data_IF_774453659006
#
_entry.id   IF_774453659006
#
_cell.length_a   1.000
_cell.length_b   1.000
_cell.length_c   1.000
_cell.angle_alpha   90.00
_cell.angle_beta   90.00
_cell.angle_gamma   90.00
#
_symmetry.space_group_name_H-M   'P 1'
#
loop_
_entity.id
_entity.type
_entity.pdbx_description
1 polymer ?
#
# COMPACT_ATOMS: atom_id res chain seq x y z
N UNK A 1 46.85 8.91 29.46
CA UNK A 1 45.71 7.76 29.39
C UNK A 1 45.09 7.37 28.33
N UNK A 2 44.53 6.27 28.06
CA UNK A 2 44.17 5.77 27.04
C UNK A 2 43.03 6.32 26.01
N UNK A 3 43.20 6.89 24.91
CA UNK A 3 42.66 6.34 23.68
C UNK A 3 41.74 4.68 23.58
N UNK A 4 40.05 5.30 23.24
CA UNK A 4 39.67 4.26 22.07
C UNK A 4 38.10 4.90 22.05
N UNK A 5 38.03 6.23 20.84
CA UNK A 5 36.89 6.59 20.06
C UNK A 5 37.15 5.03 18.93
N UNK A 6 35.74 4.10 18.95
CA UNK A 6 35.90 2.79 18.05
C UNK A 6 35.57 4.18 16.73
N UNK A 7 36.90 3.68 15.95
CA UNK A 7 36.35 3.85 14.36
C UNK A 7 35.49 2.44 13.81
N UNK A 8 33.92 3.51 13.94
CA UNK A 8 32.99 2.65 12.98
C UNK A 8 33.06 2.94 11.40
N UNK A 9 34.58 2.41 10.92
CA UNK A 9 34.50 2.37 9.24
C UNK A 9 32.58 1.98 8.56
N UNK A 10 32.43 3.17 8.11
CA UNK A 10 31.13 2.98 7.20
C UNK A 10 31.73 2.22 5.92
N UNK A 11 31.80 0.17 5.78
CA UNK A 11 31.85 -0.22 5.11
C UNK A 11 30.37 -0.52 4.44
N UNK A 12 30.36 -0.27 2.52
CA UNK A 12 29.12 0.06 2.11
C UNK A 12 28.96 -1.15 2.07
N UNK A 13 28.63 -2.31 2.43
CA UNK A 13 27.91 -3.68 1.91
C UNK A 13 26.80 -3.75 2.36
N UNK A 14 25.84 -3.31 2.12
CA UNK A 14 24.39 -3.91 2.13
C UNK A 14 24.14 -5.36 1.92
N UNK A 15 24.53 -6.07 2.60
CA UNK A 15 24.40 -7.86 2.73
C UNK A 15 22.93 -7.74 3.03
N UNK A 16 21.99 -8.50 1.97
CA UNK A 16 20.93 -9.18 2.59
C UNK A 16 20.93 -10.32 3.35
N UNK A 17 20.58 -10.57 4.64
CA UNK A 17 20.62 -11.31 5.62
C UNK A 17 19.16 -10.96 6.42
N UNK A 18 18.20 -11.84 5.70
CA UNK A 18 16.89 -12.06 6.38
C UNK A 18 16.73 -12.94 7.03
N UNK A 19 17.03 -12.74 8.57
CA UNK A 19 16.76 -13.58 9.45
C UNK A 19 15.28 -13.77 9.99
N UNK A 20 14.72 -15.20 9.31
CA UNK A 20 13.54 -15.23 9.89
C UNK A 20 13.70 -15.61 11.61
N UNK A 21 12.41 -15.28 12.10
CA UNK A 21 12.26 -15.56 13.45
C UNK A 21 10.68 -16.31 13.39
N UNK A 22 10.51 -17.54 13.07
CA UNK A 22 9.56 -18.36 13.80
C UNK A 22 9.04 -18.24 14.88
N UNK A 23 7.85 -17.40 15.00
CA UNK A 23 6.61 -17.73 16.27
C UNK A 23 6.04 -18.45 16.25
N UNK A 24 5.81 -19.66 16.76
CA UNK A 24 4.39 -20.96 16.48
C UNK A 24 3.58 -19.92 17.75
N UNK A 25 2.01 -19.49 17.13
CA UNK A 25 0.91 -19.27 17.76
C UNK A 25 -0.37 -20.25 17.08
N UNK A 26 -0.65 -21.60 17.40
CA UNK A 26 -1.75 -22.38 17.03
C UNK A 26 -3.25 -21.27 17.83
N UNK A 27 -4.28 -20.80 17.19
CA UNK A 27 -5.24 -21.37 18.13
C UNK A 27 -6.46 -21.51 17.01
N UNK A 28 -6.89 -22.72 17.22
CA UNK A 28 -7.91 -23.18 16.85
C UNK A 28 -8.74 -22.98 17.97
N UNK A 29 -10.52 -21.94 17.78
CA UNK A 29 -11.64 -22.69 18.53
C UNK A 29 -12.76 -22.19 18.08
N UNK A 30 -13.48 -22.63 17.48
CA UNK A 30 -15.02 -22.47 17.46
C UNK A 30 -15.76 -22.55 18.59
N UNK A 31 -16.55 -21.47 18.59
CA UNK A 31 -18.35 -21.62 18.84
C UNK A 31 -19.50 -20.77 18.39
N UNK A 32 -20.53 -21.48 17.97
CA UNK A 32 -21.84 -21.19 17.88
C UNK A 32 -22.73 -20.00 18.72
N UNK A 33 -23.55 -19.28 18.28
CA UNK A 33 -24.91 -19.00 18.60
C UNK A 33 -24.95 -17.37 18.13
N UNK A 34 -26.28 -17.16 17.24
CA UNK A 34 -27.62 -17.29 16.92
C UNK A 34 -28.09 -16.46 16.56
N UNK A 35 -29.25 -16.04 15.72
CA UNK A 35 -30.55 -15.46 16.08
C UNK A 35 -31.21 -15.78 14.55
N UNK A 36 -32.03 -16.84 14.58
CA UNK A 36 -33.02 -16.38 13.63
C UNK A 36 -34.15 -15.61 13.64
N UNK A 37 -34.33 -14.89 12.66
CA UNK A 37 -35.57 -14.01 12.49
C UNK A 37 -36.10 -15.12 11.49
N UNK A 38 -36.91 -15.14 11.27
CA UNK A 38 -38.34 -16.07 10.59
C UNK A 38 -38.75 -14.97 9.48
N UNK A 39 -39.02 -15.32 8.50
CA UNK A 39 -40.20 -14.44 7.26
C UNK A 39 -40.85 -15.27 6.80
N UNK A 40 -42.29 -15.63 6.23
CA UNK A 40 -43.14 -15.66 6.24
C UNK A 40 -42.93 -16.64 4.71
N UNK A 41 -43.90 -17.58 4.81
CA UNK A 41 -44.20 -18.57 3.34
C UNK A 41 -45.10 -17.72 2.55
N UNK A 42 -44.76 -17.13 1.41
CA UNK A 42 -45.38 -16.84 0.18
C UNK A 42 -45.35 -17.55 -0.53
N UNK A 43 -46.09 -18.51 -0.98
CA UNK A 43 -46.19 -19.45 -2.52
C UNK A 43 -46.58 -18.90 -3.85
N UNK A 44 -45.60 -18.57 -4.21
CA UNK A 44 -46.43 -17.95 -5.43
C UNK A 44 -45.46 -19.05 -6.87
N UNK A 45 -46.63 -19.99 -6.74
CA UNK A 45 -45.45 -20.92 -8.07
C UNK A 45 -45.91 -19.69 -9.42
N UNK A 46 -44.97 -19.74 -10.38
CA UNK A 46 -44.64 -19.31 -11.65
C UNK A 46 -43.20 -19.98 -12.17
N UNK A 47 -43.90 -20.31 -13.64
CA UNK A 47 -43.49 -21.27 -14.08
C UNK A 47 -42.17 -21.25 -14.68
N UNK A 48 -41.17 -21.84 -15.22
CA UNK A 48 -39.98 -22.17 -15.83
C UNK A 48 -40.14 -21.52 -17.46
N UNK A 49 -39.78 -20.29 -17.41
CA UNK A 49 -39.82 -19.37 -18.86
C UNK A 49 -38.04 -19.63 -19.00
N UNK A 50 -37.85 -20.87 -19.80
CA UNK A 50 -36.29 -21.17 -20.29
C UNK A 50 -36.38 -20.09 -21.41
N UNK A 51 -35.67 -18.88 -21.30
CA UNK A 51 -34.67 -18.27 -22.20
C UNK A 51 -34.53 -16.90 -22.14
N UNK A 52 -34.16 -16.28 -21.35
CA UNK A 52 -32.66 -15.19 -21.42
C UNK A 52 -31.54 -14.66 -20.76
N UNK A 53 -31.05 -14.54 -21.74
CA UNK A 53 -29.45 -14.22 -21.28
C UNK A 53 -29.26 -13.32 -20.37
N UNK A 54 -29.76 -13.63 -18.90
CA UNK A 54 -29.44 -12.92 -18.00
C UNK A 54 -27.69 -12.25 -17.58
N UNK A 55 -28.34 -10.76 -18.36
CA UNK A 55 -27.43 -9.98 -17.75
C UNK A 55 -26.73 -9.72 -16.37
N UNK A 56 -25.66 -9.88 -15.74
CA UNK A 56 -25.59 -10.43 -14.33
C UNK A 56 -26.18 -9.18 -13.92
N UNK A 57 -26.93 -9.28 -12.79
CA UNK A 57 -27.40 -7.48 -12.10
C UNK A 57 -26.33 -7.19 -11.16
N UNK A 58 -25.82 -6.17 -11.30
CA UNK A 58 -24.82 -5.26 -11.12
C UNK A 58 -24.11 -5.38 -9.41
N UNK A 59 -25.40 -5.82 -8.52
CA UNK A 59 -25.29 -5.98 -7.30
C UNK A 59 -24.61 -7.86 -7.09
N UNK A 60 -24.55 -8.15 -7.97
CA UNK A 60 -24.17 -9.97 -7.88
C UNK A 60 -22.80 -10.22 -8.86
N UNK A 61 -22.69 -9.06 -9.54
CA UNK A 61 -21.54 -9.06 -10.07
C UNK A 61 -20.45 -8.82 -8.95
N UNK A 62 -20.72 -7.76 -8.51
CA UNK A 62 -20.02 -7.23 -6.76
C UNK A 62 -19.62 -8.02 -5.90
N UNK A 63 -20.46 -8.87 -6.06
CA UNK A 63 -20.62 -10.18 -4.49
C UNK A 63 -19.46 -11.36 -4.99
N UNK A 64 -19.10 -11.40 -6.68
CA UNK A 64 -18.39 -11.91 -7.29
C UNK A 64 -17.05 -11.83 -7.28
N UNK A 65 -16.71 -10.44 -7.43
CA UNK A 65 -15.69 -9.92 -7.34
C UNK A 65 -15.66 -9.84 -5.97
N UNK A 66 -15.90 -10.00 -4.68
CA UNK A 66 -15.72 -9.81 -3.10
C UNK A 66 -15.51 -11.30 -2.67
N UNK A 67 -16.19 -12.12 -3.12
CA UNK A 67 -16.04 -13.55 -2.75
C UNK A 67 -14.41 -14.39 -3.44
N UNK A 68 -14.26 -13.82 -4.59
CA UNK A 68 -12.99 -13.65 -5.15
C UNK A 68 -11.56 -12.79 -4.55
N UNK A 69 -11.63 -11.34 -4.20
CA UNK A 69 -11.06 -10.99 -2.81
C UNK A 69 -10.38 -11.48 -1.56
N UNK A 70 -11.62 -12.28 -1.13
CA UNK A 70 -11.57 -13.03 0.12
C UNK A 70 -10.54 -14.67 -0.10
N UNK A 71 -10.90 -14.53 -1.66
CA UNK A 71 -9.92 -16.08 -1.92
C UNK A 71 -8.45 -15.70 -1.98
N UNK A 72 -8.30 -14.71 -2.82
CA UNK A 72 -7.09 -14.35 -3.53
C UNK A 72 -6.14 -13.85 -1.75
N UNK A 73 -7.01 -12.87 -1.41
CA UNK A 73 -6.02 -12.72 0.07
C UNK A 73 -5.88 -14.13 1.56
N UNK A 74 -6.89 -14.90 1.29
CA UNK A 74 -6.60 -15.96 2.15
C UNK A 74 -5.79 -16.40 1.76
N UNK A 75 -4.93 -16.86 0.76
CA UNK A 75 -3.84 -17.19 -0.23
C UNK A 75 -2.84 -16.51 0.22
N UNK A 76 -2.65 -15.42 0.62
CA UNK A 76 -1.15 -14.34 0.47
C UNK A 76 -0.34 -15.14 1.88
N UNK A 77 0.79 -15.51 1.40
CA UNK A 77 1.83 -15.95 2.76
C UNK A 77 1.52 -15.11 4.25
N UNK A 78 1.61 -15.82 5.31
CA UNK A 78 1.89 -15.23 6.78
C UNK A 78 2.86 -13.67 6.30
N UNK A 79 3.61 -13.82 6.08
CA UNK A 79 4.60 -12.71 5.87
C UNK A 79 4.50 -11.53 5.48
N UNK A 80 3.24 -11.36 4.63
CA UNK A 80 2.70 -10.62 3.97
C UNK A 80 2.22 -9.48 4.67
N UNK A 81 2.45 -8.17 4.84
CA UNK A 81 1.61 -6.94 5.33
C UNK A 81 0.02 -7.23 5.13
N UNK A 82 -0.67 -7.14 6.33
CA UNK A 82 -1.79 -7.28 6.59
C UNK A 82 -2.37 -6.54 6.34
N UNK A 83 -2.11 -5.34 5.89
CA UNK A 83 -3.19 -4.03 5.90
C UNK A 83 -3.89 -3.96 5.29
N UNK A 84 -3.78 -4.54 3.73
CA UNK A 84 -5.19 -4.87 2.55
C UNK A 84 -6.07 -5.93 3.19
N UNK A 85 -5.50 -6.70 3.83
CA UNK A 85 -6.25 -7.86 3.95
C UNK A 85 -7.73 -7.20 5.06
N UNK A 86 -6.96 -6.72 6.31
CA UNK A 86 -7.65 -6.32 7.24
C UNK A 86 -8.36 -4.68 6.53
N UNK A 87 -7.99 -4.16 5.67
CA UNK A 87 -9.30 -3.25 5.32
C UNK A 87 -10.48 -3.83 4.34
N UNK A 88 -9.74 -4.86 3.67
CA UNK A 88 -11.21 -5.95 2.86
C UNK A 88 -12.00 -6.44 3.90
N UNK A 89 -11.88 -6.96 4.65
CA UNK A 89 -12.53 -7.67 6.12
C UNK A 89 -13.23 -7.00 6.16
N UNK A 90 -12.89 -5.29 7.22
CA UNK A 90 -13.81 -4.32 7.47
C UNK A 90 -14.75 -3.88 6.59
N UNK A 91 -14.52 -4.35 4.84
CA UNK A 91 -16.02 -4.17 3.98
C UNK A 91 -16.24 -4.85 3.96
N UNK A 92 -16.42 -6.37 4.27
CA UNK A 92 -16.68 -7.41 3.72
C UNK A 92 -16.61 -7.39 2.57
N UNK A 93 -15.16 -7.36 2.09
CA UNK A 93 -15.04 -7.83 0.60
C UNK A 93 -15.32 -7.02 -0.56
N UNK A 94 -16.39 -5.72 -0.12
CA UNK A 94 -16.64 -5.03 -0.87
C UNK A 94 -15.94 -4.40 -1.83
N UNK A 95 -15.76 -4.27 -3.17
CA UNK A 95 -14.46 -3.68 -4.16
C UNK A 95 -14.80 -2.02 -4.25
N UNK A 96 -13.79 -1.63 -4.18
CA UNK A 96 -13.32 -0.04 -3.74
C UNK A 96 -13.29 0.69 -4.90
N UNK A 97 -12.26 0.68 -6.01
CA UNK A 97 -11.86 1.02 -7.70
C UNK A 97 -12.56 0.69 -8.26
N UNK A 98 -14.34 1.44 -8.40
CA UNK A 98 -15.01 1.74 -9.41
C UNK A 98 -14.75 2.77 -10.02
N UNK A 99 -14.37 3.57 -9.50
CA UNK A 99 -14.24 4.66 -10.24
C UNK A 99 -12.78 5.41 -10.84
N UNK A 100 -12.85 5.61 -12.38
CA UNK A 100 -11.72 5.91 -12.74
C UNK A 100 -11.02 7.14 -12.56
N UNK A 101 -11.68 7.60 -11.64
CA UNK A 101 -11.21 9.46 -11.06
C UNK A 101 -10.08 8.68 -10.07
N UNK A 102 -10.57 8.03 -9.09
CA UNK A 102 -9.88 7.49 -8.24
C UNK A 102 -8.23 6.74 -8.98
N UNK A 103 -8.08 5.98 -9.64
CA UNK A 103 -7.31 4.90 -10.08
C UNK A 103 -6.78 6.08 -10.95
N UNK A 104 -7.07 7.08 -11.77
CA UNK A 104 -6.16 8.09 -12.29
C UNK A 104 -5.17 8.88 -11.17
N UNK A 105 -6.08 9.14 -10.10
CA UNK A 105 -5.44 9.89 -9.14
C UNK A 105 -4.08 9.30 -8.32
N UNK A 106 -4.46 7.78 -8.39
CA UNK A 106 -3.14 6.94 -7.21
C UNK A 106 -2.43 7.18 -8.68
N UNK A 107 -2.61 6.60 -9.98
CA UNK A 107 -1.90 7.12 -10.97
C UNK A 107 -0.43 7.88 -11.14
N UNK A 108 -1.39 9.37 -10.72
CA UNK A 108 -1.11 10.63 -10.56
C UNK A 108 0.21 10.54 -9.44
N UNK A 109 -0.50 9.87 -8.45
CA UNK A 109 0.31 10.31 -6.77
C UNK A 109 1.95 9.43 -7.36
N UNK A 110 1.60 8.35 -7.92
CA UNK A 110 2.98 7.09 -8.50
C UNK A 110 3.77 8.02 -9.09
N UNK A 111 3.16 8.45 -9.79
CA UNK A 111 4.31 9.67 -10.57
C UNK A 111 4.63 10.50 -10.28
N UNK A 112 4.22 11.42 -9.70
CA UNK A 112 4.26 12.58 -8.51
C UNK A 112 5.59 12.30 -7.42
N UNK A 113 5.92 10.68 -7.24
CA UNK A 113 6.39 10.25 -5.87
C UNK A 113 7.69 10.72 -5.61
N UNK A 114 8.57 11.05 -7.00
CA UNK A 114 9.73 11.69 -7.05
C UNK A 114 9.76 13.16 -6.05
N UNK A 115 8.87 13.68 -5.81
CA UNK A 115 8.42 14.81 -5.05
C UNK A 115 8.67 14.50 -3.79
N UNK A 116 8.61 13.15 -3.13
CA UNK A 116 9.05 12.70 -1.47
C UNK A 116 9.88 12.53 -1.40
N UNK A 117 11.08 12.42 -2.67
CA UNK A 117 12.17 11.91 -2.63
C UNK A 117 11.98 10.11 -2.53
N UNK A 118 11.07 9.18 -3.34
CA UNK A 118 10.27 7.83 -3.43
C UNK A 118 10.82 7.93 -5.17
N UNK A 119 11.43 6.66 -5.26
CA UNK A 119 11.36 6.50 -6.99
C UNK A 119 10.43 5.62 -7.18
N UNK A 120 9.33 6.56 -8.32
CA UNK A 120 8.64 6.22 -9.33
C UNK A 120 8.43 4.49 -9.68
N UNK A 121 9.70 4.64 -10.22
CA UNK A 121 10.39 2.91 -10.60
C UNK A 121 9.97 2.15 -9.63
N UNK A 122 10.06 2.05 -8.60
CA UNK A 122 9.89 1.07 -7.40
C UNK A 122 8.45 0.88 -7.09
N UNK A 123 7.40 1.22 -7.79
CA UNK A 123 6.34 0.73 -7.74
C UNK A 123 5.61 0.02 -9.32
N UNK A 124 4.43 -0.59 -9.37
CA UNK A 124 4.06 -1.31 -10.79
C UNK A 124 3.80 -0.18 -11.39
N UNK A 125 4.22 0.93 -11.87
CA UNK A 125 3.34 2.00 -12.70
C UNK A 125 2.97 1.40 -14.01
N UNK A 126 3.59 0.74 -14.79
CA UNK A 126 3.24 -0.11 -16.14
C UNK A 126 1.51 -0.95 -15.82
N UNK A 127 1.58 -1.77 -14.82
CA UNK A 127 0.90 -2.72 -13.81
C UNK A 127 -0.48 -1.51 -14.09
N UNK A 128 -0.36 -0.57 -13.00
CA UNK A 128 -1.19 0.54 -12.51
C UNK A 128 -2.02 1.05 -13.95
N UNK A 129 -1.21 1.61 -15.24
CA UNK A 129 -1.31 2.19 -16.12
C UNK A 129 -2.47 1.41 -16.83
N UNK A 130 -2.17 -0.51 -16.99
CA UNK A 130 -2.85 -1.59 -17.76
C UNK A 130 -4.20 -1.21 -16.87
N UNK A 131 -3.74 -1.26 -15.77
CA UNK A 131 -5.34 -1.68 -14.48
C UNK A 131 -6.18 -0.19 -15.43
N UNK A 132 -5.78 1.31 -14.87
CA UNK A 132 -6.68 2.10 -15.14
C UNK A 132 -7.07 2.36 -16.71
N UNK A 133 -6.34 1.71 -17.57
CA UNK A 133 -6.78 1.54 -19.19
C UNK A 133 -8.00 0.74 -19.60
N UNK A 134 -8.11 -0.69 -18.47
CA UNK A 134 -9.01 -2.15 -18.34
C UNK A 134 -10.47 -0.90 -18.22
N UNK A 135 -11.40 -1.68 -18.84
CA UNK A 135 -13.16 -1.11 -18.95
C UNK A 135 -13.17 -2.07 -17.24
N UNK A 136 -13.16 -1.89 -16.37
CA UNK A 136 -13.82 -3.09 -15.03
C UNK A 136 -14.97 -3.79 -15.63
N UNK A 137 -15.96 -3.44 -16.53
CA UNK A 137 -17.32 -4.08 -16.65
C UNK A 137 -16.96 -5.10 -17.43
N UNK A 138 -15.91 -5.06 -18.48
CA UNK A 138 -15.19 -6.37 -18.85
C UNK A 138 -14.40 -6.99 -18.92
N UNK A 139 -13.91 -7.09 -17.58
CA UNK A 139 -12.85 -8.04 -16.45
C UNK A 139 -14.01 -9.12 -16.14
N UNK A 140 -13.52 -10.18 -15.96
CA UNK A 140 -13.66 -11.24 -15.04
C UNK A 140 -14.00 -11.22 -13.66
N UNK A 141 -14.47 -11.83 -12.66
CA UNK A 141 -14.29 -11.13 -11.39
C UNK A 141 -13.18 -11.44 -10.96
N UNK A 142 -11.91 -12.54 -11.21
CA UNK A 142 -10.89 -12.66 -10.74
C UNK A 142 -10.25 -12.04 -11.01
N UNK A 143 -9.82 -11.07 -12.58
CA UNK A 143 -9.16 -9.76 -13.20
C UNK A 143 -9.40 -8.56 -12.30
N UNK A 144 -10.92 -8.79 -11.68
CA UNK A 144 -11.76 -6.86 -10.69
C UNK A 144 -10.60 -7.38 -9.59
N UNK A 145 -10.67 -8.92 -9.09
CA UNK A 145 -10.08 -8.85 -7.88
C UNK A 145 -8.46 -8.27 -7.81
N UNK A 146 -7.74 -9.11 -9.05
CA UNK A 146 -6.31 -8.92 -8.89
C UNK A 146 -6.04 -7.34 -8.90
N UNK A 147 -7.13 -6.61 -9.78
CA UNK A 147 -6.61 -5.18 -10.38
C UNK A 147 -7.31 -4.19 -8.94
N UNK A 148 -8.39 -4.91 -7.84
CA UNK A 148 -8.71 -4.35 -6.40
C UNK A 148 -7.42 -4.48 -5.76
N UNK A 149 -6.64 -5.59 -5.54
CA UNK A 149 -6.04 -5.48 -4.81
C UNK A 149 -4.44 -4.71 -5.56
N UNK A 150 -4.19 -4.83 -6.58
CA UNK A 150 -2.97 -3.98 -7.49
C UNK A 150 -2.99 -2.84 -6.91
N UNK A 151 -4.02 -2.29 -6.69
CA UNK A 151 -4.40 -0.88 -6.82
C UNK A 151 -3.95 -0.15 -5.08
N UNK A 152 -5.27 -0.97 -4.26
CA UNK A 152 -4.92 -0.94 -2.93
C UNK A 152 -3.81 -1.43 -2.10
N UNK A 153 -3.24 -2.64 -2.97
CA UNK A 153 -1.19 -2.54 -2.02
C UNK A 153 -0.78 -1.39 -2.51
N UNK A 154 -1.08 -1.01 -3.73
CA UNK A 154 0.04 0.06 -4.04
C UNK A 154 -0.30 1.68 -3.03
N UNK A 155 -1.33 1.70 -3.02
CA UNK A 155 -1.71 2.92 -2.26
C UNK A 155 -1.25 2.58 -1.13
N UNK A 156 -1.90 1.39 0.11
CA UNK A 156 -1.40 1.24 1.17
C UNK A 156 0.32 1.25 1.29
N UNK A 157 0.90 0.75 0.20
CA UNK A 157 2.82 0.97 0.08
C UNK A 157 2.78 2.65 0.12
N UNK A 158 2.31 2.94 -0.91
CA UNK A 158 2.96 5.07 -1.27
C UNK A 158 2.34 5.97 -0.05
N UNK A 159 0.98 5.58 1.33
CA UNK A 159 0.92 6.00 1.79
C UNK A 159 1.60 5.50 2.90
N UNK A 160 2.45 4.34 3.22
CA UNK A 160 3.48 3.77 4.34
C UNK A 160 4.82 4.86 3.97
N UNK A 161 5.45 4.54 2.48
CA UNK A 161 6.69 5.28 2.02
C UNK A 161 6.83 6.79 2.37
N UNK A 162 5.74 7.65 2.11
CA UNK A 162 5.58 8.97 2.32
C UNK A 162 5.64 9.21 3.56
N UNK A 163 4.98 8.56 4.70
CA UNK A 163 5.05 8.97 6.02
C UNK A 163 6.00 9.05 6.94
N UNK A 164 6.31 7.51 6.27
CA UNK A 164 7.44 6.31 7.58
C UNK A 164 8.66 5.85 6.24
N UNK A 165 9.11 6.77 5.40
CA UNK A 165 10.14 6.71 4.70
C UNK A 165 9.53 4.91 3.87
N UNK A 166 11.37 4.07 3.36
CA UNK A 166 11.25 3.29 2.95
C UNK A 166 11.67 2.19 3.76
N UNK A 167 12.02 2.55 4.28
CA UNK A 167 12.98 1.24 5.45
C UNK A 167 12.19 1.60 6.59
N UNK A 168 12.98 0.74 7.54
CA UNK A 168 12.18 0.57 8.87
C UNK A 168 13.53 0.84 9.57
N UNK A 169 13.21 2.27 9.98
CA UNK A 169 14.53 3.03 10.63
C UNK A 169 15.56 2.16 11.72
N UNK A 170 14.40 1.35 13.25
CA UNK A 170 14.92 0.00 14.19
C UNK A 170 15.62 -0.68 13.62
N UNK A 171 15.61 -1.36 12.02
CA UNK A 171 16.47 -2.10 11.83
C UNK A 171 17.55 -1.41 11.46
N UNK A 172 18.08 -0.25 11.21
CA UNK A 172 19.70 0.28 10.72
C UNK A 172 20.11 1.21 12.34
N UNK A 173 19.62 1.70 13.16
CA UNK A 173 19.60 2.35 14.38
C UNK A 173 19.05 1.96 15.65
N UNK A 174 19.24 0.58 16.17
CA UNK A 174 18.33 0.37 17.38
C UNK A 174 18.55 1.19 18.66
N UNK A 175 19.32 2.27 18.72
CA UNK A 175 19.95 2.81 19.68
C UNK A 175 19.39 4.62 19.49
N UNK A 176 18.51 4.98 18.36
CA UNK A 176 17.86 5.84 18.25
C UNK A 176 16.40 5.70 18.49
N UNK A 177 15.69 6.95 19.42
CA UNK A 177 14.53 7.19 19.38
C UNK A 177 12.96 7.61 18.18
N UNK A 178 13.08 5.99 17.38
CA UNK A 178 12.16 6.64 16.54
C UNK A 178 10.75 6.62 16.76
N UNK A 179 9.48 7.09 16.56
CA UNK A 179 8.34 6.65 16.53
C UNK A 179 8.30 5.46 16.39
N UNK A 180 7.48 4.29 16.15
CA UNK A 180 7.52 2.99 15.98
C UNK A 180 6.20 3.30 14.45
N UNK A 181 6.32 2.60 13.37
CA UNK A 181 5.23 2.20 12.74
C UNK A 181 4.07 1.78 13.11
N UNK A 182 2.73 1.90 13.08
CA UNK A 182 1.61 1.74 13.32
C UNK A 182 1.36 0.48 12.98
N UNK A 183 0.45 -0.69 14.14
CA UNK A 183 -0.09 -1.92 13.24
C UNK A 183 -0.60 -1.83 12.38
N UNK A 184 -0.90 -3.06 11.93
CA UNK A 184 -1.55 -3.11 10.31
C UNK A 184 -2.88 -2.87 10.62
N UNK A 185 -3.39 -2.98 12.25
CA UNK A 185 -5.23 -2.50 12.46
C UNK A 185 -5.31 -0.83 11.95
N UNK A 186 -4.41 -0.25 12.58
CA UNK A 186 -4.72 1.26 12.73
C UNK A 186 -3.93 1.83 10.67
N UNK A 187 -3.38 0.54 10.28
CA UNK A 187 -3.17 1.22 8.61
C UNK A 187 -4.12 1.42 8.10
N UNK A 188 -4.83 0.27 8.46
CA UNK A 188 -6.03 -0.22 7.60
C UNK A 188 -6.94 0.72 7.86
N UNK A 189 -7.04 0.88 9.08
CA UNK A 189 -8.03 2.45 8.92
C UNK A 189 -7.70 3.81 8.72
N UNK A 190 -6.06 4.00 8.69
CA UNK A 190 -6.19 5.26 7.83
C UNK A 190 -5.81 5.12 6.28
N UNK A 191 -5.99 3.29 5.52
CA UNK A 191 -6.54 3.39 4.65
C UNK A 191 -7.75 3.45 3.98
N UNK A 192 -8.56 3.04 4.63
CA UNK A 192 -9.96 3.36 4.83
C UNK A 192 -10.60 4.65 4.93
N UNK A 193 -9.57 5.74 5.61
CA UNK A 193 -9.93 7.21 5.91
C UNK A 193 -9.33 7.93 4.74
N UNK A 194 -8.31 7.29 4.20
CA UNK A 194 -7.96 7.91 2.92
C UNK A 194 -8.69 7.65 1.57
N UNK A 195 -9.57 6.32 1.73
CA UNK A 195 -10.01 6.17 0.27
C UNK A 195 -11.71 6.53 0.38
N UNK A 196 -11.81 7.05 1.76
CA UNK A 196 -13.40 7.77 1.64
C UNK A 196 -13.20 9.23 1.05
N UNK A 197 -11.98 9.74 1.04
CA UNK A 197 -11.96 11.34 0.76
C UNK A 197 -12.60 11.19 -0.69
N UNK A 198 -12.95 12.45 -0.95
CA UNK A 198 -13.43 13.43 -2.11
C UNK A 198 -12.53 13.16 -3.12
N UNK A 199 -11.50 14.06 -2.91
CA UNK A 199 -10.12 13.95 -3.58
C UNK A 199 -8.91 12.68 -3.16
N UNK A 200 -8.89 11.64 -3.41
CA UNK A 200 -7.98 10.98 -3.46
C UNK A 200 -6.53 11.45 -3.42
N UNK A 201 -6.54 12.30 -4.38
CA UNK A 201 -5.06 13.33 -5.02
C UNK A 201 -4.36 13.87 -3.79
N UNK A 202 -5.26 14.66 -2.90
CA UNK A 202 -5.44 15.44 -1.36
C UNK A 202 -5.41 14.90 -0.75
N UNK A 203 -6.21 13.77 -0.34
CA UNK A 203 -5.68 13.26 0.80
C UNK A 203 -4.40 12.06 0.98
N UNK A 204 -3.93 11.71 -0.02
CA UNK A 204 -2.83 11.35 -0.26
C UNK A 204 -1.61 12.24 -0.20
N UNK A 205 -1.75 13.58 -1.06
CA UNK A 205 -0.87 14.72 -0.09
C UNK A 205 -0.51 15.29 1.10
N UNK A 206 -2.21 14.90 1.73
CA UNK A 206 -1.57 15.24 3.07
C UNK A 206 -1.18 14.05 3.86
N UNK A 207 -0.74 13.20 3.53
CA UNK A 207 0.17 11.98 4.28
C UNK A 207 1.68 12.26 4.40
N UNK A 208 1.84 13.68 3.72
CA UNK A 208 3.47 13.81 4.03
C UNK A 208 3.82 14.56 5.44
N UNK A 209 4.87 14.25 6.04
CA UNK A 209 4.74 15.14 7.34
C UNK A 209 4.76 16.42 7.23
N UNK A 210 3.85 17.19 7.90
CA UNK A 210 4.09 18.83 7.83
C UNK A 210 4.96 19.92 8.72
N UNK A 211 5.95 19.12 9.14
CA UNK A 211 7.31 20.13 9.81
C UNK A 211 7.96 20.78 8.37
N UNK A 212 7.47 22.31 8.94
CA UNK A 212 8.49 23.14 8.25
C UNK A 212 9.58 22.42 7.32
N UNK A 213 10.42 21.77 8.52
CA UNK A 213 11.54 20.89 7.45
C UNK A 213 11.28 20.31 6.52
N UNK A 214 10.24 19.71 6.75
CA UNK A 214 9.69 18.59 5.44
C UNK A 214 9.20 19.41 4.34
N UNK A 215 9.28 20.39 3.79
CA UNK A 215 9.02 21.13 2.62
C UNK A 215 10.20 21.82 2.63
N UNK A 216 11.17 22.01 3.21
CA UNK A 216 12.38 22.92 3.16
C UNK A 216 13.33 21.56 2.64
N UNK A 217 13.45 20.03 3.05
CA UNK A 217 13.74 18.85 1.97
C UNK A 217 13.77 18.84 0.99
N UNK A 218 11.95 19.36 0.40
CA UNK A 218 11.56 18.93 -0.36
C UNK A 218 12.08 19.79 -1.63
N UNK A 219 11.86 21.43 -1.13
CA UNK A 219 13.11 22.48 -1.66
C UNK A 219 14.50 21.82 -1.79
N UNK A 220 14.82 21.48 -1.19
CA UNK A 220 16.10 21.14 -1.40
C UNK A 220 16.71 19.88 -2.52
N UNK A 221 15.49 19.21 -2.36
CA UNK A 221 15.77 18.15 -3.49
C UNK A 221 15.27 18.53 -4.72
N UNK A 222 14.77 19.71 -4.79
CA UNK A 222 14.20 20.32 -6.36
C UNK A 222 15.18 21.30 -6.54
N UNK A 223 16.37 21.78 -5.88
CA UNK A 223 17.09 22.50 -6.17
C UNK A 223 18.16 21.35 -6.52
N UNK A 224 18.66 20.70 -6.26
CA UNK A 224 20.02 19.64 -6.04
C UNK A 224 19.40 18.96 -7.29
N UNK A 225 18.59 18.39 -7.79
CA UNK A 225 17.89 17.86 -9.46
C UNK A 225 18.12 18.51 -10.33
N UNK A 226 18.46 20.07 -10.44
CA UNK A 226 18.30 20.47 -11.15
C UNK A 226 19.68 20.89 -11.41
N UNK A 227 21.12 20.49 -10.40
CA UNK A 227 22.15 20.36 -10.81
C UNK A 227 22.80 19.35 -11.41
N UNK A 228 21.85 18.30 -11.25
CA UNK A 228 22.21 16.74 -12.15
C UNK A 228 23.33 17.29 -13.17
N UNK A 229 24.36 16.70 -13.29
CA UNK A 229 25.25 17.35 -14.45
C UNK A 229 26.35 18.55 -14.75
N UNK A 230 26.33 18.93 -13.12
CA UNK A 230 26.85 20.48 -12.89
C UNK A 230 28.13 20.09 -12.66
N UNK A 231 29.50 20.06 -13.17
CA UNK A 231 30.66 19.93 -12.77
C UNK A 231 30.99 20.40 -11.20
N UNK A 232 30.99 19.11 -10.24
CA UNK A 232 31.44 19.39 -9.03
C UNK A 232 32.93 19.51 -8.94
N UNK A 233 32.82 20.52 -8.06
CA UNK A 233 34.59 20.35 -7.73
C UNK A 233 34.78 19.10 -6.84
N UNK A 234 36.04 18.28 -7.67
CA UNK A 234 36.34 16.90 -6.72
C UNK A 234 37.70 17.74 -5.85
N UNK A 235 37.46 17.09 -4.52
CA UNK A 235 38.21 17.31 -3.68
C UNK A 235 39.81 16.72 -4.01
N UNK A 236 40.74 17.27 -4.27
CA UNK A 236 42.03 16.43 -5.19
C UNK A 236 42.98 15.41 -4.36
N UNK A 237 42.81 14.51 -4.50
CA UNK A 237 43.62 13.56 -3.89
C UNK A 237 44.72 14.00 -2.93
N UNK A 238 45.17 13.88 -1.88
CA UNK A 238 46.44 14.35 -1.25
C UNK A 238 46.57 14.60 0.14
N UNK A 239 47.43 14.85 0.77
CA UNK A 239 48.08 14.61 2.19
C UNK A 239 46.71 15.39 2.87
N UNK A 240 46.17 15.02 4.24
CA UNK A 240 45.39 15.28 5.11
C UNK A 240 45.59 17.10 5.17
N UNK A 241 44.34 17.99 4.77
CA UNK A 241 44.54 19.73 4.77
C UNK A 241 43.77 19.49 6.78
N UNK A 242 45.16 20.54 7.04
CA UNK A 242 45.06 21.05 8.61
C UNK A 242 44.29 21.94 8.56
N UNK A 243 43.81 22.47 9.51
CA UNK A 243 43.17 23.75 10.02
C UNK A 243 44.11 24.72 9.64
#
# INVERSE_FOLDING_TARGET
>A
MNNNQSKQALEGGILNDVGLRLGKSFVTCTLLLGLTWGVPLGAAMDSPDTGRGGVAQPADAGAAVGAELERLLSLRPATTDETVALFYLGRAYRPVWNDSVRTRALIAAVEGAAAHGLAPGSFPLQALRHAGDAEPAVLSAAQQAERELLLSDTLARLLRQIRYGVLDPRQLYRDWNFTPMPGPHQRATELAAVLRAEDLGAAIALQAPEPALYRALQQALVHYQARIGDDWPRVPAGVTLRP
#
